data_IF_004855755057
#
_entry.id   IF_004855755057
#
_cell.length_a   1.000
_cell.length_b   1.000
_cell.length_c   1.000
_cell.angle_alpha   90.00
_cell.angle_beta   90.00
_cell.angle_gamma   90.00
#
_symmetry.space_group_name_H-M   'P 1'
#
loop_
_entity.id
_entity.type
_entity.pdbx_description
1 polymer ?
#
# COMPACT_ATOMS: atom_id res chain seq x y z
N UNK A 1 -16.54 -11.83 38.44
CA UNK A 1 -17.13 -12.41 37.06
C UNK A 1 -16.35 -12.94 35.68
N UNK A 2 -15.98 -14.20 35.76
CA UNK A 2 -14.95 -14.47 34.44
C UNK A 2 -15.49 -13.63 33.04
N UNK A 3 -14.51 -12.89 33.11
CA UNK A 3 -14.34 -12.25 31.33
C UNK A 3 -14.34 -13.88 30.78
N UNK A 4 -15.23 -14.10 29.43
CA UNK A 4 -15.34 -14.98 28.86
C UNK A 4 -14.48 -13.92 27.75
N UNK A 5 -13.33 -14.71 27.57
CA UNK A 5 -12.85 -14.08 26.15
C UNK A 5 -13.02 -13.84 24.86
N UNK A 6 -13.16 -13.05 24.85
CA UNK A 6 -13.72 -12.15 23.47
C UNK A 6 -13.21 -12.75 22.09
N UNK A 7 -11.97 -13.81 21.95
CA UNK A 7 -11.71 -14.27 21.02
C UNK A 7 -10.18 -14.32 21.30
N UNK A 8 -10.09 -14.96 20.49
CA UNK A 8 -8.31 -15.61 20.02
C UNK A 8 -7.94 -14.81 18.71
N UNK A 9 -6.63 -14.03 18.78
CA UNK A 9 -5.93 -13.20 17.75
C UNK A 9 -4.46 -13.79 17.72
N UNK A 10 -4.18 -14.01 16.30
CA UNK A 10 -2.58 -14.56 16.15
C UNK A 10 -2.22 -12.72 15.25
N UNK A 11 -0.92 -12.13 15.63
CA UNK A 11 -0.33 -11.03 14.97
C UNK A 11 0.69 -11.58 14.28
N UNK A 12 0.47 -11.36 12.69
CA UNK A 12 1.33 -12.20 12.04
C UNK A 12 2.65 -11.19 11.15
N UNK A 13 3.56 -11.41 11.26
CA UNK A 13 4.89 -10.27 11.07
C UNK A 13 5.81 -11.87 10.21
N UNK A 14 6.71 -11.03 9.41
CA UNK A 14 7.78 -11.48 8.88
C UNK A 14 8.98 -11.91 9.68
N UNK A 15 9.75 -13.15 9.99
CA UNK A 15 11.12 -12.84 10.88
C UNK A 15 11.69 -14.37 10.89
N UNK A 16 12.53 -14.76 11.15
CA UNK A 16 13.21 -15.80 11.48
C UNK A 16 13.22 -16.41 12.65
N UNK A 17 13.38 -18.45 12.85
CA UNK A 17 13.07 -18.74 13.89
C UNK A 17 13.68 -18.21 15.31
N UNK A 18 15.25 -17.36 15.46
CA UNK A 18 14.99 -17.18 16.33
C UNK A 18 14.17 -16.01 16.54
N UNK A 19 13.83 -15.29 15.88
CA UNK A 19 13.09 -13.89 16.19
C UNK A 19 11.13 -14.81 16.14
N UNK A 20 11.28 -15.71 16.24
CA UNK A 20 10.18 -16.41 16.47
C UNK A 20 10.44 -16.89 17.78
N UNK A 21 11.21 -17.82 18.54
CA UNK A 21 11.34 -18.35 19.55
C UNK A 21 11.13 -16.70 20.72
N UNK A 22 11.95 -15.88 20.30
CA UNK A 22 11.91 -14.57 21.86
C UNK A 22 10.26 -13.90 21.15
N UNK A 23 9.72 -14.06 20.26
CA UNK A 23 8.46 -13.00 20.37
C UNK A 23 7.54 -12.99 21.14
N UNK A 24 7.39 -11.27 21.83
CA UNK A 24 6.46 -11.27 22.84
C UNK A 24 5.72 -10.64 22.51
N UNK A 25 4.23 -10.32 23.07
CA UNK A 25 3.71 -8.60 22.54
C UNK A 25 4.47 -7.52 23.00
N UNK A 26 5.25 -7.61 23.82
CA UNK A 26 5.97 -6.51 24.84
C UNK A 26 6.82 -6.19 23.85
N UNK A 27 7.77 -6.87 23.18
CA UNK A 27 9.27 -6.85 22.37
C UNK A 27 8.73 -6.81 21.00
N UNK A 28 7.43 -6.76 20.45
CA UNK A 28 7.05 -6.39 19.25
C UNK A 28 6.84 -4.92 18.98
N UNK A 29 7.33 -4.41 17.84
CA UNK A 29 6.88 -3.23 17.16
C UNK A 29 5.78 -2.80 16.80
N UNK A 30 4.18 -4.12 17.47
CA UNK A 30 2.93 -3.85 17.16
C UNK A 30 2.56 -4.09 18.79
N UNK A 31 3.43 -3.84 19.83
CA UNK A 31 3.23 -4.06 21.38
C UNK A 31 1.66 -3.03 21.46
N UNK A 32 1.66 -1.60 21.14
CA UNK A 32 -0.12 -0.66 21.18
C UNK A 32 -0.96 -1.66 20.75
N UNK A 33 -0.83 -2.15 19.22
CA UNK A 33 -2.15 -3.21 19.10
C UNK A 33 -2.35 -4.50 20.03
N UNK A 34 -1.25 -5.03 20.74
CA UNK A 34 -1.07 -6.18 21.73
C UNK A 34 -2.23 -5.49 22.86
N UNK A 35 -1.86 -4.17 23.68
CA UNK A 35 -2.33 -3.33 24.35
C UNK A 35 -3.87 -3.54 24.56
N UNK A 36 -3.95 -2.96 23.12
CA UNK A 36 -5.41 -2.72 22.51
C UNK A 36 -6.09 -3.92 22.61
N UNK A 37 -6.06 -4.81 21.70
CA UNK A 37 -6.29 -5.81 22.12
C UNK A 37 -7.24 -6.89 23.55
N UNK A 38 -5.46 -6.67 24.38
CA UNK A 38 -5.55 -7.18 25.92
C UNK A 38 -7.15 -6.34 26.40
N UNK A 39 -7.08 -4.92 26.05
CA UNK A 39 -8.25 -3.73 27.21
C UNK A 39 -9.31 -4.23 26.65
N UNK A 40 -9.40 -4.98 25.64
CA UNK A 40 -10.47 -5.25 24.52
C UNK A 40 -11.14 -6.84 25.23
N UNK A 41 -10.03 -7.32 26.07
CA UNK A 41 -10.55 -8.34 26.29
C UNK A 41 -9.96 -9.75 25.39
N UNK A 42 -9.37 -9.39 24.18
CA UNK A 42 -9.24 -10.59 23.29
C UNK A 42 -7.56 -10.92 23.33
N UNK A 43 -7.24 -12.45 23.33
CA UNK A 43 -6.03 -13.18 23.52
C UNK A 43 -4.86 -12.88 22.60
N UNK A 44 -4.58 -11.71 22.73
CA UNK A 44 -3.34 -12.11 21.24
C UNK A 44 -2.23 -12.31 21.09
N UNK A 45 -1.53 -13.29 20.23
CA UNK A 45 -0.34 -13.47 20.26
C UNK A 45 0.82 -13.63 19.45
N UNK A 46 1.91 -13.67 19.36
CA UNK A 46 2.85 -13.19 18.02
C UNK A 46 2.95 -14.24 17.19
N UNK A 47 2.72 -14.37 16.21
CA UNK A 47 3.19 -15.08 14.85
C UNK A 47 4.19 -15.17 14.04
N UNK A 48 5.10 -15.08 14.00
CA UNK A 48 6.82 -14.35 13.06
C UNK A 48 6.56 -15.82 12.16
N UNK A 49 6.11 -15.15 10.73
CA UNK A 49 6.46 -15.88 9.63
C UNK A 49 8.13 -16.34 8.78
N UNK A 50 8.11 -16.99 8.86
CA UNK A 50 9.54 -17.74 7.82
C UNK A 50 9.07 -19.08 6.64
N UNK A 51 9.49 -19.33 5.65
CA UNK A 51 9.41 -20.45 5.03
C UNK A 51 9.70 -21.54 5.50
N UNK A 52 10.85 -21.64 6.49
CA UNK A 52 11.45 -22.71 7.18
C UNK A 52 9.63 -23.47 8.28
N UNK A 53 9.26 -21.93 8.53
CA UNK A 53 8.91 -22.29 9.82
C UNK A 53 7.39 -22.39 9.59
N UNK A 54 6.66 -22.50 8.35
CA UNK A 54 5.39 -22.53 7.64
C UNK A 54 4.46 -23.62 8.65
N UNK A 55 4.70 -24.55 8.31
CA UNK A 55 3.66 -25.70 9.02
C UNK A 55 3.53 -25.55 10.45
N UNK A 56 4.44 -25.05 11.28
CA UNK A 56 4.55 -24.24 12.51
C UNK A 56 3.73 -23.09 13.00
N UNK A 57 3.27 -22.43 12.04
CA UNK A 57 2.47 -20.95 11.66
C UNK A 57 1.38 -21.75 11.39
N UNK A 58 1.37 -22.35 10.34
CA UNK A 58 -0.23 -22.77 9.67
C UNK A 58 -1.30 -23.62 10.90
N UNK A 59 -0.14 -24.35 12.24
CA UNK A 59 -0.81 -25.02 12.91
C UNK A 59 -1.40 -24.09 13.94
N UNK A 60 -0.42 -23.17 14.00
CA UNK A 60 -0.66 -21.92 15.30
C UNK A 60 -2.04 -21.00 14.50
N UNK A 61 -2.32 -20.53 13.36
CA UNK A 61 -3.33 -19.83 12.75
C UNK A 61 -4.31 -20.21 12.83
N UNK A 62 -3.97 -21.94 12.43
CA UNK A 62 -5.57 -22.22 12.90
C UNK A 62 -6.12 -23.07 14.16
N UNK A 63 -5.45 -22.32 15.27
CA UNK A 63 -5.93 -22.22 16.08
C UNK A 63 -6.42 -21.23 16.92
N UNK A 64 -6.41 -20.15 16.48
CA UNK A 64 -6.99 -18.63 16.46
C UNK A 64 -8.48 -18.01 15.62
N UNK A 65 -8.84 -17.29 16.17
CA UNK A 65 -10.39 -16.71 15.91
C UNK A 65 -10.16 -16.14 14.72
N UNK A 66 -9.29 -15.18 15.03
CA UNK A 66 -8.58 -14.42 14.20
C UNK A 66 -6.65 -13.85 13.52
N UNK A 67 -6.41 -13.38 12.70
CA UNK A 67 -5.20 -12.96 11.99
C UNK A 67 -4.96 -11.90 11.56
N UNK A 68 -4.57 -10.96 12.31
CA UNK A 68 -3.76 -9.83 11.84
C UNK A 68 -2.29 -9.84 11.16
N UNK A 69 -2.33 -9.40 9.69
CA UNK A 69 -1.50 -10.01 9.00
C UNK A 69 -0.39 -8.36 8.67
N UNK A 70 0.92 -8.46 8.92
CA UNK A 70 1.99 -7.26 8.64
C UNK A 70 3.18 -8.12 7.99
N UNK A 71 2.99 -8.71 6.54
CA UNK A 71 3.90 -8.87 5.81
C UNK A 71 4.04 -8.04 4.47
N UNK A 72 5.26 -7.65 4.08
CA UNK A 72 5.31 -7.11 3.00
C UNK A 72 5.65 -7.60 1.46
N UNK A 73 5.00 -7.17 0.58
CA UNK A 73 4.74 -8.14 -0.68
C UNK A 73 6.66 -8.58 -1.08
N UNK A 74 7.39 -8.01 -1.34
CA UNK A 74 8.86 -8.16 -1.19
C UNK A 74 9.62 -7.96 -0.12
N UNK A 75 10.11 -8.73 0.59
CA UNK A 75 11.12 -8.66 1.66
C UNK A 75 12.28 -9.33 1.47
N UNK A 76 13.61 -8.76 1.59
CA UNK A 76 15.11 -9.43 1.65
C UNK A 76 14.59 -10.81 0.51
N UNK A 77 14.40 -10.02 -0.52
CA UNK A 77 14.40 -11.40 -1.82
C UNK A 77 13.56 -12.23 -2.08
N UNK A 78 12.25 -12.38 -0.73
CA UNK A 78 11.53 -13.04 -1.14
C UNK A 78 9.85 -12.35 -1.22
N UNK A 79 9.25 -13.26 -1.55
CA UNK A 79 7.96 -13.19 -1.59
C UNK A 79 6.91 -13.53 -1.00
N UNK A 80 5.31 -13.29 -0.73
CA UNK A 80 4.42 -13.41 0.01
C UNK A 80 3.31 -15.08 -0.98
N UNK A 81 3.72 -15.39 -1.70
CA UNK A 81 3.36 -16.49 -2.31
C UNK A 81 2.58 -17.75 -1.28
N UNK A 82 3.45 -18.21 -0.85
CA UNK A 82 3.32 -19.62 0.08
C UNK A 82 2.59 -19.12 1.25
N UNK A 83 3.01 -17.66 1.51
CA UNK A 83 2.21 -17.14 3.14
C UNK A 83 0.56 -16.76 2.41
N UNK A 84 0.12 -16.59 1.18
CA UNK A 84 -0.93 -16.18 0.44
C UNK A 84 -1.92 -17.47 0.67
N UNK A 85 -0.98 -18.48 -0.03
CA UNK A 85 -1.71 -19.80 -0.14
C UNK A 85 -2.36 -20.21 1.77
N UNK A 86 -1.28 -20.07 2.29
CA UNK A 86 -1.83 -20.49 3.75
C UNK A 86 -2.96 -19.54 4.43
N UNK A 87 -2.76 -18.22 4.24
CA UNK A 87 -3.85 -17.65 4.62
C UNK A 87 -5.30 -17.61 3.94
N UNK A 88 -5.16 -18.10 2.58
CA UNK A 88 -6.51 -18.20 1.87
C UNK A 88 -7.06 -19.72 2.68
N UNK A 89 -6.12 -20.64 2.81
CA UNK A 89 -6.37 -21.51 3.65
C UNK A 89 -7.44 -21.49 4.93
N UNK A 90 -6.39 -20.30 5.99
CA UNK A 90 -6.89 -19.99 7.07
C UNK A 90 -8.32 -19.39 6.95
N UNK A 91 -8.18 -18.42 5.70
CA UNK A 91 -9.72 -17.54 5.63
C UNK A 91 -11.15 -18.53 5.29
N UNK A 92 -10.60 -19.78 4.41
CA UNK A 92 -11.81 -21.06 4.21
C UNK A 92 -12.51 -20.78 5.33
N UNK A 93 -11.95 -21.38 6.30
CA UNK A 93 -12.86 -21.63 7.80
C UNK A 93 -14.10 -20.24 8.53
N UNK A 94 -13.98 -20.43 10.00
CA UNK A 94 -14.95 -19.56 10.97
C UNK A 94 -13.71 -18.44 11.39
N UNK A 95 -12.31 -18.70 10.61
CA UNK A 95 -11.46 -17.65 10.71
C UNK A 95 -11.35 -16.34 9.94
N UNK A 96 -11.53 -14.99 11.13
CA UNK A 96 -10.80 -13.58 9.90
C UNK A 96 -9.31 -13.28 9.52
N UNK A 97 -9.57 -13.30 8.48
CA UNK A 97 -7.96 -12.38 7.86
C UNK A 97 -7.75 -10.96 7.94
N UNK A 98 -7.29 -10.26 8.63
CA UNK A 98 -7.38 -8.90 8.58
C UNK A 98 -6.76 -8.27 6.91
N UNK A 99 -6.23 -9.06 6.70
CA UNK A 99 -5.44 -8.33 5.04
C UNK A 99 -5.43 -9.55 3.62
N UNK A 100 -6.69 -9.88 3.72
CA UNK A 100 -7.49 -10.97 2.84
C UNK A 100 -6.30 -11.19 1.72
N UNK A 101 -5.80 -12.31 1.10
CA UNK A 101 -4.70 -11.88 -0.01
C UNK A 101 -5.22 -11.70 -1.50
N UNK A 102 -7.39 -12.18 -1.24
CA UNK A 102 -7.56 -11.58 -2.57
C UNK A 102 -7.96 -10.26 -2.83
N UNK A 103 -7.97 -9.41 -1.46
CA UNK A 103 -8.17 -8.19 -1.29
C UNK A 103 -6.95 -7.49 -1.73
N UNK A 104 -5.57 -8.05 -1.01
CA UNK A 104 -4.42 -7.49 -1.66
C UNK A 104 -4.22 -7.27 -3.13
N UNK A 105 -4.59 -8.84 -3.59
CA UNK A 105 -4.74 -8.74 -5.11
C UNK A 105 -5.62 -7.73 -6.27
N UNK A 106 -6.67 -6.91 -5.45
CA UNK A 106 -7.31 -6.20 -5.89
C UNK A 106 -7.29 -4.87 -5.71
N UNK A 107 -6.62 -4.22 -4.43
CA UNK A 107 -6.51 -3.08 -3.69
C UNK A 107 -4.98 -2.69 -3.57
N UNK A 108 -4.19 -3.52 -3.32
CA UNK A 108 -2.91 -2.91 -2.60
C UNK A 108 -1.59 -3.25 -3.92
N UNK A 109 -2.10 -3.42 -5.38
CA UNK A 109 -1.15 -3.48 -6.43
C UNK A 109 -1.63 -2.26 -7.19
N UNK A 110 -0.01 -1.78 -8.20
CA UNK A 110 -0.47 -0.80 -8.61
C UNK A 110 -1.56 -0.46 -9.75
N UNK A 111 -1.77 -1.41 -10.33
CA UNK A 111 -3.25 -1.65 -10.94
C UNK A 111 -4.36 -1.01 -10.70
N UNK A 112 -4.27 -1.43 -9.18
CA UNK A 112 -5.70 0.12 -8.49
C UNK A 112 -5.76 1.42 -9.32
N UNK A 113 -4.48 1.96 -9.73
CA UNK A 113 -4.73 3.17 -10.33
C UNK A 113 -5.14 3.19 -11.35
N UNK A 114 -5.05 2.07 -12.33
CA UNK A 114 -6.22 2.16 -13.94
C UNK A 114 -7.06 1.62 -13.37
N UNK A 115 -8.19 0.77 -12.79
CA UNK A 115 -8.83 0.06 -12.50
C UNK A 115 -9.66 1.34 -11.57
N UNK A 116 -8.94 2.29 -10.93
CA UNK A 116 -9.69 3.63 -10.71
C UNK A 116 -9.67 4.54 -11.30
N UNK A 117 -9.40 4.49 -12.36
CA UNK A 117 -9.19 5.37 -13.32
C UNK A 117 -10.55 6.35 -13.82
N UNK A 118 -11.40 6.18 -13.51
CA UNK A 118 -12.90 7.04 -13.85
C UNK A 118 -12.77 7.76 -11.93
N UNK A 119 -12.44 7.75 -11.48
CA UNK A 119 -12.54 8.00 -10.04
C UNK A 119 -11.81 9.71 -9.91
N UNK A 120 -12.42 10.14 -8.91
CA UNK A 120 -12.28 11.77 -9.04
C UNK A 120 -10.88 12.24 -8.50
N UNK A 121 -9.74 11.28 -7.65
CA UNK A 121 -8.56 11.43 -7.41
C UNK A 121 -7.47 11.05 -8.58
N UNK A 122 -7.99 10.57 -9.84
CA UNK A 122 -7.53 9.96 -10.78
C UNK A 122 -6.95 10.84 -12.16
N UNK A 123 -5.86 10.96 -12.23
CA UNK A 123 -5.19 11.78 -13.74
C UNK A 123 -5.00 10.95 -15.42
N UNK A 124 -5.59 9.87 -14.93
CA UNK A 124 -5.81 8.86 -16.27
C UNK A 124 -4.39 8.10 -16.31
N UNK A 125 -4.60 7.14 -15.59
CA UNK A 125 -3.50 5.68 -15.50
C UNK A 125 -4.21 5.10 -16.84
N UNK A 126 -2.68 4.39 -17.19
CA UNK A 126 -2.33 3.35 -18.39
C UNK A 126 -1.86 2.36 -17.64
N UNK A 127 -2.62 1.08 -18.62
CA UNK A 127 -1.81 -0.21 -17.62
C UNK A 127 -1.21 -1.30 -19.31
N UNK A 128 0.02 -1.44 -18.81
CA UNK A 128 0.75 -1.84 -19.80
C UNK A 128 0.80 -3.46 -19.29
N UNK A 129 0.19 -4.32 -20.13
CA UNK A 129 0.00 -5.73 -19.87
C UNK A 129 0.93 -6.59 -20.41
N UNK A 130 1.81 -6.95 -21.33
CA UNK A 130 2.73 -6.74 -21.97
C UNK A 130 3.89 -5.86 -22.47
N UNK A 131 5.31 -6.48 -22.52
CA UNK A 131 6.20 -5.80 -23.19
C UNK A 131 5.78 -4.96 -24.38
N UNK A 132 5.00 -6.06 -25.41
CA UNK A 132 5.07 -5.55 -26.71
C UNK A 132 4.00 -4.92 -26.86
N UNK A 133 3.07 -4.71 -25.92
CA UNK A 133 2.14 -3.48 -25.73
C UNK A 133 2.91 -1.92 -25.62
N UNK A 134 4.03 -2.42 -24.04
CA UNK A 134 4.46 -1.52 -23.39
C UNK A 134 5.60 -0.14 -24.80
N UNK A 135 6.19 -1.65 -25.49
CA UNK A 135 7.14 -0.79 -26.14
C UNK A 135 6.35 -0.03 -27.50
N UNK A 136 4.70 -0.75 -27.51
CA UNK A 136 4.06 0.01 -29.11
C UNK A 136 3.62 0.88 -28.53
N UNK A 137 3.11 1.23 -27.39
CA UNK A 137 1.86 2.40 -26.25
C UNK A 137 3.14 3.35 -25.83
N UNK A 138 3.52 3.20 -24.89
CA UNK A 138 4.72 4.37 -24.56
C UNK A 138 5.27 5.10 -24.93
N UNK A 139 5.83 5.15 -26.09
CA UNK A 139 6.82 6.05 -26.99
C UNK A 139 5.87 7.47 -26.92
N UNK A 140 4.58 6.97 -27.37
CA UNK A 140 3.17 8.16 -28.19
C UNK A 140 2.73 8.57 -26.51
N UNK A 141 3.19 8.41 -25.16
CA UNK A 141 2.24 8.94 -23.89
C UNK A 141 3.42 10.03 -23.65
N UNK A 142 4.88 9.73 -24.52
CA UNK A 142 6.25 10.93 -23.92
C UNK A 142 6.37 11.47 -25.07
N UNK A 143 4.53 12.13 -26.16
CA UNK A 143 5.16 13.48 -26.51
C UNK A 143 5.85 14.56 -25.90
N UNK A 144 6.28 15.60 -26.43
CA UNK A 144 6.99 16.61 -26.47
C UNK A 144 7.14 17.38 -25.22
N UNK A 145 7.27 17.32 -23.99
CA UNK A 145 7.33 17.80 -22.77
C UNK A 145 6.10 17.10 -21.55
N UNK A 146 5.57 16.42 -21.68
CA UNK A 146 4.85 14.84 -20.78
C UNK A 146 5.47 14.31 -19.96
N UNK A 147 5.99 14.25 -19.06
CA UNK A 147 6.67 14.23 -18.07
C UNK A 147 5.93 12.85 -17.77
N UNK A 148 6.28 11.54 -17.68
CA UNK A 148 5.24 10.48 -16.93
C UNK A 148 6.40 9.66 -15.75
N UNK A 149 5.36 8.73 -15.12
CA UNK A 149 5.68 8.19 -14.10
C UNK A 149 5.48 6.63 -14.53
N UNK A 150 6.24 5.95 -14.35
CA UNK A 150 6.00 4.36 -14.61
C UNK A 150 6.28 3.67 -12.83
N UNK A 151 5.57 2.88 -12.95
CA UNK A 151 4.95 2.29 -11.97
C UNK A 151 5.48 0.25 -12.18
N UNK A 152 5.85 -0.72 -12.10
CA UNK A 152 5.68 -1.94 -11.77
C UNK A 152 4.72 -2.43 -10.82
N UNK A 153 4.27 -3.24 -10.97
CA UNK A 153 3.11 -3.82 -10.36
C UNK A 153 3.11 -3.82 -9.04
N UNK A 154 4.25 -4.47 -8.57
CA UNK A 154 4.61 -5.35 -7.26
C UNK A 154 5.88 -4.83 -7.06
N UNK A 155 6.15 -3.75 -6.23
CA UNK A 155 7.33 -2.98 -5.51
C UNK A 155 7.06 -2.46 -3.89
N UNK A 156 8.66 -1.88 -3.71
CA UNK A 156 8.36 -1.62 -2.27
C UNK A 156 9.47 -0.21 -2.60
N UNK A 157 9.32 0.47 -1.64
CA UNK A 157 10.04 1.85 -1.85
C UNK A 157 10.86 2.73 -2.90
N UNK A 158 9.96 2.58 -3.73
CA UNK A 158 10.31 3.60 -4.86
C UNK A 158 10.68 2.61 -5.68
N UNK A 159 11.07 1.25 -4.93
CA UNK A 159 11.64 -0.02 -6.79
C UNK A 159 10.66 0.17 -8.20
N UNK A 160 11.37 -0.14 -9.14
CA UNK A 160 10.82 -0.05 -10.52
C UNK A 160 10.13 1.38 -10.76
N UNK A 161 9.54 2.30 -9.94
CA UNK A 161 9.08 3.29 -10.23
C UNK A 161 9.71 5.07 -10.49
N UNK A 162 9.60 4.87 -11.78
CA UNK A 162 10.55 5.80 -12.98
C UNK A 162 9.91 7.30 -13.17
N UNK A 163 10.37 7.91 -13.10
CA UNK A 163 10.23 9.39 -14.00
C UNK A 163 10.94 9.47 -14.97
N UNK A 164 10.28 9.65 -16.30
CA UNK A 164 10.37 9.19 -17.49
C UNK A 164 10.55 10.48 -18.36
N UNK A 165 11.50 11.53 -18.77
CA UNK A 165 11.22 13.06 -19.65
C UNK A 165 11.82 12.32 -21.23
N UNK A 166 11.26 12.67 -22.28
CA UNK A 166 11.53 12.89 -23.85
C UNK A 166 13.12 14.04 -23.53
N UNK A 167 14.37 13.79 -24.24
CA UNK A 167 14.52 14.93 -24.01
C UNK A 167 14.91 15.49 -25.46
N UNK A 168 14.51 17.11 -25.93
CA UNK A 168 15.04 17.39 -27.04
C UNK A 168 16.63 16.67 -27.76
N UNK A 169 16.39 16.03 -28.52
CA UNK A 169 18.20 15.99 -29.51
C UNK A 169 17.90 16.55 -30.75
N UNK A 170 19.32 17.89 -30.64
CA UNK A 170 20.09 18.22 -31.73
C UNK A 170 20.00 17.24 -33.13
N UNK A 171 19.84 16.07 -32.97
CA UNK A 171 20.63 15.02 -33.83
C UNK A 171 19.04 14.47 -34.47
N UNK A 172 17.97 14.78 -33.55
CA UNK A 172 16.76 13.88 -33.66
C UNK A 172 16.83 12.22 -33.16
N UNK A 173 17.86 12.56 -32.43
CA UNK A 173 17.42 10.87 -31.62
C UNK A 173 16.82 10.66 -30.97
N UNK A 174 16.09 9.92 -30.36
CA UNK A 174 15.41 9.28 -29.65
C UNK A 174 15.23 9.20 -27.84
N UNK A 175 16.09 10.47 -27.48
CA UNK A 175 16.03 9.92 -25.93
C UNK A 175 15.49 10.16 -24.95
N UNK A 176 16.04 9.73 -23.68
CA UNK A 176 14.95 9.88 -22.78
C UNK A 176 16.04 10.05 -21.66
N UNK A 177 15.10 11.34 -20.44
CA UNK A 177 15.92 11.28 -19.59
C UNK A 177 15.00 10.15 -18.07
N UNK A 178 15.69 9.43 -17.48
CA UNK A 178 15.23 8.65 -16.61
C UNK A 178 15.39 9.11 -15.10
N UNK A 179 15.36 8.30 -14.21
CA UNK A 179 15.18 8.55 -12.25
C UNK A 179 14.84 7.82 -11.73
N UNK A 180 14.70 6.71 -10.93
CA UNK A 180 14.19 5.70 -10.66
C UNK A 180 14.15 6.54 -8.55
N UNK A 181 13.01 5.85 -8.52
CA UNK A 181 12.23 6.62 -6.96
C UNK A 181 13.37 5.91 -5.97
N UNK A 182 13.96 4.97 -5.65
CA UNK A 182 14.51 3.95 -5.16
C UNK A 182 16.44 4.81 -4.81
N UNK A 183 16.26 4.79 -4.21
CA UNK A 183 17.41 5.30 -3.37
C UNK A 183 17.99 6.94 -4.19
N UNK A 184 18.96 7.14 -3.66
CA UNK A 184 18.95 8.87 -4.17
C UNK A 184 19.60 8.30 -5.59
N UNK A 185 19.12 8.26 -6.94
CA UNK A 185 19.31 8.17 -7.83
C UNK A 185 20.02 9.26 -9.03
N UNK A 186 20.24 9.32 -9.58
CA UNK A 186 21.42 10.75 -10.30
C UNK A 186 20.00 10.30 -11.73
N UNK A 187 20.01 11.65 -12.45
CA UNK A 187 19.30 11.01 -13.89
C UNK A 187 20.16 10.86 -14.57
N UNK A 188 19.58 9.86 -15.50
CA UNK A 188 20.24 9.39 -16.68
C UNK A 188 19.62 9.61 -17.82
N UNK A 189 20.42 9.95 -19.18
CA UNK A 189 20.22 10.23 -20.49
C UNK A 189 20.16 8.79 -21.17
N UNK A 190 19.70 8.39 -21.78
CA UNK A 190 19.92 7.14 -22.58
C UNK A 190 18.96 6.68 -23.75
N UNK A 191 19.52 6.58 -24.40
CA UNK A 191 18.60 6.02 -25.71
C UNK A 191 17.20 5.25 -25.35
N UNK A 192 15.53 5.57 -25.63
CA UNK A 192 14.25 4.98 -25.37
C UNK A 192 14.12 3.52 -25.19
N UNK A 193 14.38 2.96 -26.67
CA UNK A 193 14.79 1.61 -26.87
C UNK A 193 15.57 0.73 -25.70
N UNK A 194 16.83 1.55 -25.22
CA UNK A 194 17.45 0.71 -24.32
C UNK A 194 16.57 0.87 -22.62
N UNK A 195 16.05 2.00 -23.01
CA UNK A 195 15.28 2.28 -21.22
C UNK A 195 14.05 1.26 -21.22
N UNK A 196 13.16 0.97 -22.41
CA UNK A 196 12.38 0.34 -22.59
C UNK A 196 12.52 -1.54 -22.42
N UNK A 197 13.37 -1.71 -23.02
CA UNK A 197 14.04 -3.20 -22.70
C UNK A 197 14.62 -3.35 -21.18
N UNK A 198 15.02 -2.54 -20.54
CA UNK A 198 15.42 -2.43 -19.18
C UNK A 198 14.05 -3.05 -18.27
N UNK A 199 13.40 -2.80 -18.83
CA UNK A 199 11.75 -2.45 -18.15
C UNK A 199 11.13 -4.55 -18.50
N UNK A 200 11.72 -4.88 -19.39
CA UNK A 200 11.35 -5.94 -19.71
C UNK A 200 11.15 -6.84 -18.71
N UNK A 201 11.97 -7.39 -17.84
CA UNK A 201 11.56 -8.09 -16.60
C UNK A 201 10.65 -7.75 -15.64
N UNK A 202 10.13 -6.69 -15.77
CA UNK A 202 8.50 -6.14 -15.00
C UNK A 202 7.25 -6.70 -15.62
N UNK A 203 7.90 -7.86 -16.85
CA UNK A 203 6.34 -8.57 -17.52
C UNK A 203 6.49 -9.79 -17.04
N UNK A 204 7.30 -10.12 -16.42
CA UNK A 204 7.88 -11.18 -15.76
C UNK A 204 6.51 -12.27 -15.02
N UNK A 205 5.94 -13.19 -14.93
CA UNK A 205 4.98 -13.82 -14.02
C UNK A 205 3.80 -13.14 -14.48
N UNK A 206 3.28 -12.52 -15.41
CA UNK A 206 2.42 -12.10 -15.78
C UNK A 206 1.99 -10.19 -15.12
N UNK A 207 3.03 -9.95 -15.00
CA UNK A 207 2.97 -8.57 -14.39
C UNK A 207 2.47 -7.61 -14.88
N UNK A 208 2.04 -6.05 -14.73
CA UNK A 208 1.97 -4.72 -15.97
C UNK A 208 2.78 -3.82 -15.39
N UNK A 209 3.07 -3.25 -16.18
CA UNK A 209 3.47 -1.59 -16.01
C UNK A 209 2.74 -0.68 -16.14
N UNK A 210 1.91 0.09 -15.06
CA UNK A 210 1.19 1.25 -14.87
C UNK A 210 1.99 2.22 -14.76
N UNK A 211 1.10 3.70 -15.80
CA UNK A 211 1.99 5.03 -16.27
C UNK A 211 1.04 5.55 -15.81
N UNK A 212 1.22 6.89 -15.29
CA UNK A 212 0.79 8.30 -14.81
C UNK A 212 1.47 9.36 -15.27
N UNK A 213 0.87 10.51 -15.47
CA UNK A 213 1.39 11.87 -15.32
C UNK A 213 2.28 11.96 -14.17
N UNK A 214 3.12 12.85 -14.55
CA UNK A 214 4.01 13.16 -13.36
C UNK A 214 3.08 14.31 -12.40
N UNK A 215 3.21 14.90 -11.43
CA UNK A 215 2.30 15.71 -10.75
C UNK A 215 3.11 16.44 -10.19
N UNK A 216 3.43 18.07 -10.83
CA UNK A 216 4.17 18.87 -10.87
C UNK A 216 4.38 19.66 -9.27
N UNK A 217 3.88 19.64 -8.46
CA UNK A 217 3.35 19.60 -7.53
C UNK A 217 3.86 18.18 -6.21
N UNK A 218 4.46 18.03 -6.18
CA UNK A 218 5.56 16.79 -5.59
C UNK A 218 5.98 17.38 -4.66
N UNK A 219 6.41 18.21 -4.77
CA UNK A 219 7.18 19.12 -3.52
C UNK A 219 6.14 19.88 -2.71
N UNK A 220 5.06 20.26 -2.38
CA UNK A 220 4.76 20.26 -1.80
C UNK A 220 3.97 19.33 -0.68
N UNK A 221 4.48 18.12 -0.65
CA UNK A 221 4.21 16.68 -0.39
C UNK A 221 3.42 15.78 -0.82
N UNK A 222 3.41 14.77 0.09
CA UNK A 222 2.19 13.46 0.08
C UNK A 222 1.58 13.55 1.41
N UNK A 223 0.37 13.45 1.04
CA UNK A 223 0.09 12.61 2.37
C UNK A 223 -0.55 11.27 2.04
N UNK A 224 -0.27 10.57 3.21
CA UNK A 224 -0.45 9.46 3.59
C UNK A 224 -1.75 9.33 4.22
N UNK A 225 -2.92 8.83 3.72
CA UNK A 225 -4.38 8.52 4.36
C UNK A 225 -4.59 7.18 4.93
N UNK A 226 -4.53 7.35 6.74
CA UNK A 226 -4.79 5.80 7.26
C UNK A 226 -5.89 5.64 7.01
N UNK A 227 -6.58 4.51 6.93
CA UNK A 227 -8.26 3.82 6.63
C UNK A 227 -8.23 2.44 8.01
N UNK A 228 -8.97 2.40 8.84
CA UNK A 228 -10.02 1.09 9.22
C UNK A 228 -10.53 0.81 8.31
N UNK A 229 -10.38 -0.16 7.30
CA UNK A 229 -11.74 -0.51 7.37
C UNK A 229 -12.43 0.76 6.15
N UNK A 230 -13.64 1.22 6.53
CA UNK A 230 -14.54 2.59 5.62
C UNK A 230 -13.90 3.91 6.54
N UNK A 231 -13.21 3.80 7.09
CA UNK A 231 -12.84 4.79 8.36
C UNK A 231 -11.89 5.53 8.25
N UNK A 232 -11.30 6.83 8.29
CA UNK A 232 -10.04 7.65 8.31
C UNK A 232 -9.33 6.97 9.57
N UNK A 233 -8.39 7.52 9.98
CA UNK A 233 -7.67 7.06 11.39
C UNK A 233 -6.41 7.34 11.59
N UNK A 234 -5.94 8.61 10.71
CA UNK A 234 -4.93 9.53 11.06
C UNK A 234 -4.34 9.89 9.55
N UNK A 235 -3.58 10.42 9.24
CA UNK A 235 -2.42 10.99 8.44
C UNK A 235 -0.90 10.89 8.61
N UNK A 236 -0.36 10.67 7.55
CA UNK A 236 0.99 10.83 7.32
C UNK A 236 1.47 12.26 6.30
N UNK A 237 2.33 13.09 6.40
CA UNK A 237 2.85 14.00 5.64
C UNK A 237 4.29 13.85 5.50
N UNK A 238 4.75 13.90 4.61
CA UNK A 238 6.27 13.99 3.71
C UNK A 238 6.78 14.44 2.32
N UNK A 239 7.56 14.77 2.88
CA UNK A 239 7.98 15.56 0.98
C UNK A 239 9.00 14.15 0.65
N UNK A 240 8.42 13.67 -0.54
CA UNK A 240 9.04 12.54 -1.35
C UNK A 240 10.33 13.16 -1.96
N UNK A 241 10.96 12.39 -1.94
CA UNK A 241 12.41 12.92 -2.71
C UNK A 241 13.06 12.67 -4.21
N UNK A 242 12.61 10.73 -4.07
CA UNK A 242 12.77 9.86 -4.93
C UNK A 242 12.94 10.69 -6.77
N UNK A 243 12.02 11.19 -6.88
CA UNK A 243 11.87 12.07 -8.40
C UNK A 243 12.33 13.27 -8.46
N UNK A 244 12.65 13.85 -7.68
CA UNK A 244 13.11 15.24 -7.64
C UNK A 244 14.43 15.40 -7.89
N UNK A 245 15.18 16.35 -8.51
CA UNK A 245 16.07 17.20 -8.76
C UNK A 245 16.30 17.52 -6.94
N UNK A 246 17.88 17.66 -6.96
CA UNK A 246 17.82 17.90 -5.67
C UNK A 246 18.13 19.56 -4.95
N UNK A 247 17.99 20.42 -5.98
CA UNK A 247 17.86 22.03 -6.44
C UNK A 247 16.22 22.25 -6.29
N UNK A 248 15.13 21.31 -6.36
CA UNK A 248 13.93 21.58 -6.06
C UNK A 248 13.67 20.62 -4.97
N UNK A 249 13.63 20.02 -4.20
CA UNK A 249 13.77 19.07 -3.02
C UNK A 249 13.16 19.94 -1.85
N UNK A 250 12.04 19.88 -1.26
CA UNK A 250 11.34 21.19 0.00
C UNK A 250 12.55 21.10 1.15
N UNK A 251 12.95 22.11 1.77
CA UNK A 251 13.93 22.09 2.76
C UNK A 251 13.74 20.95 3.74
N UNK A 252 12.23 20.89 4.26
CA UNK A 252 11.46 19.79 5.41
C UNK A 252 11.59 18.89 4.71
N UNK A 253 11.94 18.05 3.70
CA UNK A 253 12.34 17.01 3.20
C UNK A 253 13.15 15.82 4.18
N UNK A 254 14.10 16.43 4.92
CA UNK A 254 14.54 15.49 5.84
C UNK A 254 14.03 15.16 7.34
N UNK A 255 12.99 16.11 7.47
CA UNK A 255 12.24 15.69 8.50
C UNK A 255 11.35 14.29 8.69
N UNK A 256 11.52 13.77 7.56
CA UNK A 256 10.65 12.62 7.12
C UNK A 256 9.09 12.47 7.57
N UNK A 257 8.39 11.83 7.58
CA UNK A 257 7.08 11.51 8.34
C UNK A 257 6.59 12.09 9.09
N UNK A 258 5.62 12.91 9.14
CA UNK A 258 5.26 13.19 9.72
C UNK A 258 3.69 12.97 10.53
N UNK A 259 3.59 12.12 11.58
CA UNK A 259 1.79 11.91 11.96
C UNK A 259 0.52 12.49 12.60
N UNK A 260 -0.19 12.13 11.94
CA UNK A 260 -1.57 13.28 12.42
C UNK A 260 -2.54 12.44 12.61
N UNK A 261 -2.98 13.08 14.21
CA UNK A 261 -4.47 12.53 13.87
C UNK A 261 -5.47 12.20 12.66
N UNK A 262 -6.64 11.86 13.20
CA UNK A 262 -7.87 11.63 12.24
C UNK A 262 -8.92 13.03 11.47
N UNK A 263 -8.44 13.61 13.16
CA UNK A 263 -9.88 15.21 13.15
C UNK A 263 -8.53 16.14 12.84
N UNK A 264 -7.15 15.86 12.45
CA UNK A 264 -6.70 17.25 12.32
C UNK A 264 -7.24 17.60 10.65
N UNK A 265 -7.04 19.55 11.23
CA UNK A 265 -8.48 19.97 10.58
C UNK A 265 -7.88 20.46 8.82
N UNK A 266 -6.26 20.23 8.96
CA UNK A 266 -5.74 20.15 7.75
C UNK A 266 -5.94 19.74 6.57
N UNK A 267 -6.32 18.09 7.28
CA UNK A 267 -6.79 16.88 5.99
C UNK A 267 -8.31 16.71 6.27
N UNK A 268 -9.00 17.84 6.92
CA UNK A 268 -10.60 17.09 6.84
C UNK A 268 -11.31 16.94 5.07
N UNK A 269 -10.47 18.19 4.49
CA UNK A 269 -11.46 17.87 3.21
C UNK A 269 -10.99 16.51 2.44
N UNK A 270 -9.93 16.08 2.63
CA UNK A 270 -9.86 14.45 2.32
C UNK A 270 -10.25 13.75 3.08
N UNK A 271 -10.38 13.58 4.08
CA UNK A 271 -11.31 12.76 4.79
C UNK A 271 -12.50 12.55 4.25
N UNK A 272 -13.11 13.95 3.93
CA UNK A 272 -14.65 13.93 3.88
C UNK A 272 -14.74 13.42 2.29
N UNK A 273 -13.82 13.66 1.24
CA UNK A 273 -14.16 13.04 0.18
C UNK A 273 -13.59 11.05 0.18
N UNK A 274 -12.99 10.68 1.24
CA UNK A 274 -12.49 9.71 0.96
C UNK A 274 -13.66 8.97 1.75
N UNK A 275 -14.38 9.02 2.90
CA UNK A 275 -15.22 8.71 3.69
C UNK A 275 -16.89 8.70 3.02
N UNK A 276 -16.62 9.65 2.33
CA UNK A 276 -18.20 9.94 1.78
C UNK A 276 -18.56 9.59 0.76
N UNK A 277 -17.66 9.56 -0.60
CA UNK A 277 -17.47 9.30 -1.73
C UNK A 277 -16.31 8.16 -2.29
N UNK A 278 -15.17 8.16 -2.38
CA UNK A 278 -14.23 7.73 -2.81
C UNK A 278 -14.32 6.16 -2.02
N UNK A 279 -13.88 5.83 -0.88
CA UNK A 279 -14.05 4.89 -0.20
C UNK A 279 -15.46 3.61 -0.74
N UNK A 280 -16.56 4.41 -0.60
CA UNK A 280 -17.85 3.84 -1.32
C UNK A 280 -17.94 3.16 -3.31
N UNK A 281 -16.77 4.24 -3.36
CA UNK A 281 -17.03 4.13 -5.08
C UNK A 281 -15.85 2.88 -5.25
N UNK A 282 -14.81 3.09 -4.40
CA UNK A 282 -13.88 2.08 -4.84
C UNK A 282 -14.45 0.61 -4.37
N UNK A 283 -15.53 0.29 -3.68
CA UNK A 283 -15.91 -1.17 -3.01
C UNK A 283 -16.42 -1.43 -3.97
N UNK A 284 -17.45 -0.50 -4.24
CA UNK A 284 -18.17 -0.77 -5.56
C UNK A 284 -17.38 -1.04 -6.69
N UNK A 285 -16.62 -0.48 -7.14
CA UNK A 285 -15.74 -0.33 -8.75
C UNK A 285 -14.83 -1.93 -8.96
N UNK A 286 -14.43 -2.35 -7.04
CA UNK A 286 -13.69 -3.36 -7.16
C UNK A 286 -14.10 -4.76 -6.87
N UNK A 287 -15.21 -4.39 -6.14
CA UNK A 287 -16.41 -5.68 -6.03
C UNK A 287 -15.79 -6.30 -4.31
N UNK A 288 -15.32 -4.92 -3.53
CA UNK A 288 -14.71 -5.86 -2.22
C UNK A 288 -16.10 -4.97 -1.31
N UNK A 289 -16.45 -6.14 -0.57
CA UNK A 289 -17.58 -5.77 0.78
C UNK A 289 -16.86 -5.57 1.55
N UNK A 290 -17.98 -4.63 2.54
CA UNK A 290 -17.48 -3.65 3.43
C UNK A 290 -16.46 -5.08 4.65
N UNK A 291 -17.24 -6.07 4.68
CA UNK A 291 -16.63 -7.02 5.45
C UNK A 291 -15.27 -7.98 4.74
N UNK A 292 -14.72 -7.19 3.76
CA UNK A 292 -13.55 -7.80 3.26
C UNK A 292 -12.96 -6.65 3.52
N UNK A 293 -12.98 -5.49 3.63
CA UNK A 293 -11.79 -4.25 3.67
C UNK A 293 -10.77 -4.48 5.12
N UNK A 294 -9.57 -4.05 4.36
CA UNK A 294 -8.50 -4.42 5.43
C UNK A 294 -8.80 -3.73 6.77
N UNK A 295 -8.30 -4.96 8.21
CA UNK A 295 -8.22 -3.84 9.37
C UNK A 295 -7.36 -2.32 9.15
N UNK A 296 -6.55 -2.18 8.67
CA UNK A 296 -5.70 -0.82 8.40
C UNK A 296 -5.17 -1.08 6.93
N UNK A 297 -5.63 0.44 6.77
CA UNK A 297 -4.80 0.01 5.02
C UNK A 297 -4.35 1.43 4.73
N UNK A 298 -3.49 2.08 3.93
CA UNK A 298 -3.15 3.52 3.34
C UNK A 298 -3.47 3.63 2.09
N UNK A 299 -3.86 4.67 1.58
CA UNK A 299 -3.86 5.54 0.17
C UNK A 299 -2.89 6.68 0.25
N UNK A 300 -1.81 6.95 -0.34
CA UNK A 300 -1.20 7.83 -0.53
C UNK A 300 -1.30 9.08 -1.91
N UNK A 301 -1.90 10.45 -1.39
CA UNK A 301 -2.19 11.39 -2.41
C UNK A 301 -0.68 12.55 -2.78
N UNK A 302 -0.54 12.75 -3.69
CA UNK A 302 0.07 13.80 -4.03
C UNK A 302 -0.99 14.88 -4.23
N UNK A 303 -0.80 16.14 -3.93
CA UNK A 303 -1.13 17.33 -4.39
C UNK A 303 -1.11 17.04 -6.12
N UNK A 304 -2.58 17.42 -6.52
CA UNK A 304 -3.05 17.79 -7.69
C UNK A 304 -3.17 19.25 -7.95
N UNK A 305 -3.75 19.63 -9.40
CA UNK A 305 -3.96 21.16 -9.69
C UNK A 305 -4.81 21.69 -9.11
N UNK A 306 -4.81 22.74 -8.37
CA UNK A 306 -5.76 23.75 -7.73
C UNK A 306 -7.10 24.17 -8.20
N UNK A 307 -8.11 23.66 -7.55
CA UNK A 307 -9.43 24.35 -8.52
C UNK A 307 -9.64 25.34 -8.33
N UNK A 308 -10.80 25.70 -9.66
CA UNK A 308 -11.40 26.79 -9.58
C UNK A 308 -11.45 27.78 -8.71
N UNK A 309 -11.88 27.00 -7.70
CA UNK A 309 -12.67 27.54 -5.82
C UNK A 309 -10.80 27.66 -5.06
N UNK A 310 -9.70 27.68 -5.50
CA UNK A 310 -8.30 27.81 -4.88
C UNK A 310 -8.29 26.19 -3.90
N UNK A 311 -8.96 25.39 -3.93
CA UNK A 311 -8.72 24.41 -3.33
C UNK A 311 -8.46 23.58 -3.58
N UNK A 312 -7.20 22.47 -2.54
CA UNK A 312 -6.40 21.70 -3.15
C UNK A 312 -6.89 20.14 -3.87
N UNK A 313 -6.71 19.53 -5.13
CA UNK A 313 -7.28 18.56 -5.17
C UNK A 313 -6.12 17.66 -5.09
N UNK A 314 -6.64 16.20 -5.16
CA UNK A 314 -5.60 14.86 -4.65
C UNK A 314 -5.61 13.83 -6.04
N UNK A 315 -4.35 13.47 -5.95
CA UNK A 315 -4.12 12.68 -6.85
C UNK A 315 -3.63 11.26 -6.29
N UNK A 316 -4.02 10.35 -6.38
CA UNK A 316 -3.85 8.97 -6.10
C UNK A 316 -2.07 8.39 -6.52
N UNK A 317 -1.63 8.14 -5.78
CA UNK A 317 -0.54 7.57 -6.12
C UNK A 317 -0.24 5.86 -5.96
N UNK A 318 -0.41 5.44 -4.50
CA UNK A 318 -0.15 3.70 -4.17
C UNK A 318 -1.55 3.93 -3.35
N UNK A 319 -1.73 2.66 -3.41
CA UNK A 319 -2.69 1.37 -1.79
C UNK A 319 -1.46 0.84 -1.75
N UNK A 320 -1.68 1.13 0.13
CA UNK A 320 -0.73 -0.21 0.21
C UNK A 320 -1.93 -1.14 1.44
N UNK A 321 -1.84 -2.29 1.53
CA UNK A 321 -2.70 -3.27 2.13
C UNK A 321 -2.13 -4.33 3.05
N UNK A 322 -0.65 -5.13 2.43
CA UNK A 322 -0.18 -5.53 3.14
C UNK A 322 0.49 -5.37 4.07
N UNK A 323 0.89 -4.65 4.50
CA UNK A 323 2.07 -4.58 5.41
C UNK A 323 1.93 -2.66 5.69
N UNK A 324 0.69 -2.41 6.28
CA UNK A 324 0.60 -0.94 6.35
C UNK A 324 1.45 -0.48 8.05
N UNK A 325 2.25 0.09 8.07
CA UNK A 325 3.71 0.44 9.56
C UNK A 325 4.33 1.83 9.06
N UNK A 326 4.49 2.33 9.60
CA UNK A 326 4.37 2.72 11.38
C UNK A 326 3.17 3.49 10.70
N UNK A 327 1.87 3.20 11.72
CA UNK A 327 0.67 4.10 11.67
C UNK A 327 0.28 5.14 12.88
N UNK A 328 -0.49 5.85 12.88
CA UNK A 328 -0.42 7.26 13.74
C UNK A 328 -1.07 6.31 15.27
N UNK A 329 -1.11 6.80 16.43
CA UNK A 329 -1.44 6.44 17.73
C UNK A 329 -2.63 6.23 17.64
N UNK A 330 -3.49 6.89 17.09
CA UNK A 330 -4.67 6.52 17.43
C UNK A 330 -5.60 5.48 16.61
N UNK A 331 -4.56 4.66 15.66
CA UNK A 331 -4.87 3.92 14.79
C UNK A 331 -5.08 2.45 15.20
N UNK A 332 -3.79 2.26 16.36
CA UNK A 332 -4.08 1.07 17.11
C UNK A 332 -5.87 0.92 17.96
N UNK A 333 -6.40 1.53 18.46
CA UNK A 333 -7.55 1.40 18.91
C UNK A 333 -9.04 1.00 18.12
N UNK A 334 -8.44 2.04 16.25
CA UNK A 334 -9.70 1.81 15.79
C UNK A 334 -9.46 0.20 15.06
N UNK A 335 -8.04 -0.55 14.85
CA UNK A 335 -7.36 -1.91 15.06
C UNK A 335 -8.43 -2.89 15.84
N UNK A 336 -8.15 -2.43 17.14
CA UNK A 336 -8.61 -3.23 18.13
C UNK A 336 -9.92 -3.59 17.85
N UNK A 337 -10.92 -2.45 17.83
CA UNK A 337 -12.30 -2.46 17.82
C UNK A 337 -13.14 -3.42 16.54
N UNK A 338 -12.08 -3.04 15.25
CA UNK A 338 -12.52 -3.41 14.42
C UNK A 338 -12.00 -5.36 14.05
N UNK A 339 -11.23 -5.53 15.07
CA UNK A 339 -11.00 -6.80 15.28
C UNK A 339 -12.21 -7.53 16.22
N UNK A 340 -12.33 -6.88 17.34
CA UNK A 340 -13.49 -7.39 18.10
C UNK A 340 -15.08 -7.86 17.00
N UNK A 341 -15.29 -6.43 16.42
CA UNK A 341 -16.38 -6.40 15.71
C UNK A 341 -16.55 -7.49 14.60
N UNK A 342 -15.22 -8.25 14.04
CA UNK A 342 -15.07 -8.89 13.07
C UNK A 342 -15.03 -10.60 13.61
N UNK A 343 -14.45 -10.43 14.93
CA UNK A 343 -14.86 -11.95 15.60
C UNK A 343 -16.04 -12.17 15.55
N UNK A 344 -16.59 -11.57 16.45
CA UNK A 344 -18.25 -11.12 17.27
C UNK A 344 -18.93 -11.52 15.61
N UNK A 345 -18.73 -11.03 14.57
CA UNK A 345 -19.73 -11.53 13.32
C UNK A 345 -19.24 -12.60 12.35
N UNK A 346 -18.56 -13.57 13.22
CA UNK A 346 -18.45 -14.82 12.07
C UNK A 346 -19.28 -15.70 13.14
N UNK A 347 -20.30 -16.48 12.47
CA UNK A 347 -21.25 -17.71 13.19
C UNK A 347 -20.38 -18.36 13.86
N UNK A 348 -21.06 -19.02 14.89
CA UNK A 348 -20.52 -19.76 16.04
C UNK A 348 -21.39 -21.21 14.87
N UNK A 349 -21.14 -21.99 14.19
CA UNK A 349 -20.54 -23.23 13.66
C UNK A 349 -21.44 -24.23 14.79
N UNK A 350 -22.45 -24.47 15.17
CA UNK A 350 -22.47 -25.18 16.54
C UNK A 350 -21.72 -26.98 15.96
N UNK A 351 -21.00 -27.26 16.29
CA UNK A 351 -20.88 -28.62 16.13
C UNK A 351 -21.80 -30.18 16.27
#
# INVERSE_FOLDING_TARGET
MSLQSSGRVAILWRGDREARERATPQNSRFHRIFEELAALGIAAEPAVYDEETHDEVRAQLLHVDGVLVWVNPLQDGRDRLWLNELLREVATGSRWVSAHPDVIAKLGVKEVLFHTRGMGWSVGAELYASYDDFRLRFPERLEHGRTRVLKRSRGNDGQGVWKVERVASAAGADEVCVREAHAPSEPRTMPLDRFLESCRGYFDGGEAIVDQPFQPRLRDGMIRCYVSEDRVVGFGHQHPQGLMDPADMHPDAALGKVMFPADEPRFEPLRERMEAAWIPELMELLDIARSDMPVIWDADFLYGPVDEGGADTYVLCEINVSSVFAIPDQAASAIGACALRRMGDVPIIAA
#
